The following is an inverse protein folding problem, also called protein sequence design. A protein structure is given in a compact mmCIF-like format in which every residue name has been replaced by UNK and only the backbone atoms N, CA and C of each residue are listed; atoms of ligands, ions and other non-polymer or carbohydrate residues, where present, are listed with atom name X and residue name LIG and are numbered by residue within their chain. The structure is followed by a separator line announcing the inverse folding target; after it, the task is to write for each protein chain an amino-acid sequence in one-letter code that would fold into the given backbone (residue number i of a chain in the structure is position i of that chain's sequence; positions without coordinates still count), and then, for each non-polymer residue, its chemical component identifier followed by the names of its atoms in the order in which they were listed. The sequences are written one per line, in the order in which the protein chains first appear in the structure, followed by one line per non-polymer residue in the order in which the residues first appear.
data_IF_660364863794
#
_entry.id   IF_660364863794
#
_cell.length_a   1.000
_cell.length_b   1.000
_cell.length_c   1.000
_cell.angle_alpha   90.00
_cell.angle_beta   90.00
_cell.angle_gamma   90.00
#
_symmetry.space_group_name_H-M   'P 1'
#
loop_
_entity.id
_entity.type
_entity.pdbx_description
1 polymer ?
#
# COMPACT_ATOMS: atom_id res chain seq x y z
N UNK A 1 6.08 1.68 17.38
CA UNK A 1 7.47 1.58 17.19
C UNK A 1 7.79 2.57 15.68
N UNK A 2 9.18 2.92 16.03
CA UNK A 2 9.36 3.81 15.07
C UNK A 2 9.83 3.53 13.94
N UNK A 3 9.69 2.59 13.33
CA UNK A 3 9.97 1.53 12.19
C UNK A 3 8.73 1.91 11.40
N UNK A 4 7.01 1.45 12.23
CA UNK A 4 5.88 1.67 11.66
C UNK A 4 5.90 3.20 11.34
N UNK A 5 5.91 3.91 12.23
CA UNK A 5 5.70 5.40 11.73
C UNK A 5 6.21 5.99 10.53
N UNK A 6 7.41 5.35 10.29
CA UNK A 6 8.33 5.69 9.24
C UNK A 6 7.72 5.22 7.63
N UNK A 7 7.20 3.64 7.99
CA UNK A 7 6.48 2.92 6.73
C UNK A 7 5.05 3.56 6.26
N UNK A 8 4.56 4.16 7.19
CA UNK A 8 3.40 4.97 7.19
C UNK A 8 3.47 5.89 6.77
N UNK A 9 5.12 7.32 7.33
CA UNK A 9 5.08 8.38 6.32
C UNK A 9 5.46 8.44 4.63
N UNK A 10 6.12 7.09 4.58
CA UNK A 10 6.75 6.51 3.18
C UNK A 10 5.09 6.11 2.36
N UNK A 11 4.38 5.48 2.87
CA UNK A 11 3.48 5.36 2.01
C UNK A 11 2.28 6.26 1.96
N UNK A 12 2.36 7.31 2.91
CA UNK A 12 1.63 8.26 2.56
C UNK A 12 2.40 9.18 1.81
N UNK A 13 3.77 9.47 1.17
CA UNK A 13 3.93 9.81 0.21
C UNK A 13 3.87 8.70 -1.22
N UNK A 14 3.88 7.78 -1.52
CA UNK A 14 3.45 6.67 -2.20
C UNK A 14 2.41 6.83 -2.84
N UNK A 15 1.15 7.46 -2.08
CA UNK A 15 -0.28 8.01 -2.20
C UNK A 15 -0.23 9.09 -3.06
N UNK A 16 0.43 10.35 -2.48
CA UNK A 16 0.35 11.49 -2.77
C UNK A 16 0.67 11.09 -4.33
N UNK A 17 1.90 10.60 -4.86
CA UNK A 17 2.41 10.58 -5.87
C UNK A 17 1.22 9.98 -7.29
N UNK A 18 0.76 8.60 -6.50
CA UNK A 18 0.12 7.83 -7.08
C UNK A 18 -1.10 8.70 -8.06
N UNK A 19 -1.70 9.67 -6.53
CA UNK A 19 -3.12 10.23 -7.07
C UNK A 19 -2.96 11.66 -7.54
N UNK A 20 -1.43 12.23 -7.63
CA UNK A 20 -0.67 13.13 -8.93
C UNK A 20 -0.60 12.61 -10.58
N UNK A 21 -0.90 11.19 -10.66
CA UNK A 21 -0.50 10.27 -11.42
C UNK A 21 -1.92 10.49 -12.33
N UNK A 22 -3.23 10.57 -11.66
CA UNK A 22 -4.24 10.30 -11.95
C UNK A 22 -5.08 12.04 -12.61
N UNK A 23 -4.58 12.72 -12.95
CA UNK A 23 -4.61 14.08 -12.91
C UNK A 23 -3.79 14.36 -14.49
N UNK A 24 -3.05 13.43 -14.91
CA UNK A 24 -1.99 13.93 -15.76
C UNK A 24 -2.07 13.26 -17.27
N UNK A 25 -2.95 13.33 -18.23
CA UNK A 25 -3.18 12.79 -19.49
C UNK A 25 -2.32 11.67 -20.40
N UNK A 26 -1.08 11.75 -19.28
CA UNK A 26 -0.06 11.08 -20.00
C UNK A 26 -0.09 9.61 -19.75
N UNK A 27 0.89 8.40 -20.47
CA UNK A 27 1.43 7.72 -20.34
C UNK A 27 2.35 7.26 -19.10
N UNK A 28 0.95 7.45 -18.11
CA UNK A 28 1.88 7.20 -16.35
C UNK A 28 2.09 6.03 -15.91
N UNK A 29 1.77 4.43 -17.05
CA UNK A 29 2.21 2.87 -16.23
C UNK A 29 3.16 3.04 -16.19
N UNK A 30 4.23 2.89 -16.51
CA UNK A 30 5.84 2.81 -16.05
C UNK A 30 6.03 3.71 -14.66
N UNK A 31 5.29 4.99 -14.48
CA UNK A 31 5.55 5.74 -13.08
C UNK A 31 4.91 4.75 -11.64
N UNK A 32 3.43 4.54 -12.54
CA UNK A 32 2.71 3.74 -11.10
C UNK A 32 3.22 2.67 -10.86
N UNK A 33 3.81 2.04 -11.70
CA UNK A 33 4.51 0.39 -11.71
C UNK A 33 6.00 0.81 -10.50
N UNK A 34 6.69 1.58 -10.83
CA UNK A 34 7.72 1.77 -10.24
C UNK A 34 7.29 2.72 -8.90
N UNK A 35 5.94 3.41 -8.48
CA UNK A 35 5.30 3.30 -7.05
C UNK A 35 5.22 2.26 -6.40
N UNK A 36 4.35 1.48 -6.86
CA UNK A 36 4.26 -0.03 -6.28
C UNK A 36 5.21 -1.10 -6.37
N UNK A 37 6.08 -0.98 -6.94
CA UNK A 37 7.33 -2.01 -6.68
C UNK A 37 8.08 -0.99 -5.35
N UNK A 38 8.33 0.17 -4.76
CA UNK A 38 8.03 0.76 -3.69
C UNK A 38 7.33 0.31 -2.83
N UNK A 39 6.39 0.80 -2.74
CA UNK A 39 4.85 0.19 -1.68
C UNK A 39 4.96 -1.39 -1.22
N UNK A 40 5.48 -1.74 -2.25
CA UNK A 40 5.66 -3.62 -2.05
C UNK A 40 6.95 -4.14 -1.17
N UNK A 41 8.13 -3.20 -1.61
CA UNK A 41 9.34 -3.10 -0.61
C UNK A 41 9.16 -2.55 1.32
N UNK A 42 7.89 -1.29 1.01
CA UNK A 42 7.70 -1.28 2.52
C UNK A 42 6.81 -2.29 3.34
N UNK A 43 5.66 -2.94 2.23
CA UNK A 43 4.84 -4.19 3.23
C UNK A 43 5.96 -4.99 3.25
N UNK A 44 6.60 -5.54 2.56
CA UNK A 44 7.75 -6.43 2.84
C UNK A 44 8.96 -6.31 4.42
N UNK A 45 8.89 -5.38 4.06
CA UNK A 45 9.80 -4.82 5.23
C UNK A 45 9.02 -4.72 6.71
N UNK A 46 7.66 -4.73 6.56
CA UNK A 46 6.79 -4.22 7.82
C UNK A 46 5.99 -6.07 7.96
N UNK A 47 6.14 -6.90 7.01
CA UNK A 47 5.94 -8.53 7.23
C UNK A 47 7.36 -9.02 8.20
N UNK A 48 8.41 -9.07 7.76
CA UNK A 48 9.41 -9.09 8.60
C UNK A 48 9.80 -8.27 9.44
N UNK A 49 9.36 -7.44 10.37
CA UNK A 49 9.16 -6.82 11.83
C UNK A 49 8.24 -7.48 12.94
N UNK A 50 7.31 -8.84 12.02
CA UNK A 50 6.68 -8.92 13.81
C UNK A 50 5.74 -10.04 12.54
N UNK A 51 5.92 -11.63 12.79
CA UNK A 51 4.68 -12.37 12.38
C UNK A 51 4.22 -12.49 13.86
N UNK A 52 2.85 -12.06 13.80
CA UNK A 52 1.89 -12.12 15.31
C UNK A 52 0.67 -12.69 14.65
N UNK A 53 -0.24 -13.00 15.27
CA UNK A 53 -1.87 -13.74 14.88
C UNK A 53 -2.34 -12.33 15.14
N UNK A 54 -1.79 -11.05 14.61
CA UNK A 54 -2.33 -10.00 14.87
C UNK A 54 -3.46 -9.11 13.48
N UNK A 55 -4.14 -8.46 13.58
CA UNK A 55 -5.22 -8.55 13.02
C UNK A 55 -4.56 -7.62 11.21
N UNK A 56 -3.32 -6.77 12.21
CA UNK A 56 -2.32 -5.96 11.52
C UNK A 56 -1.66 -6.82 10.23
N UNK A 57 -1.16 -8.35 10.20
CA UNK A 57 -0.04 -9.05 9.93
C UNK A 57 -1.33 -9.30 8.49
N UNK A 58 -2.50 -9.51 8.76
CA UNK A 58 -3.56 -9.82 7.44
C UNK A 58 -3.98 -8.90 6.90
N UNK A 59 -4.19 -7.48 7.54
CA UNK A 59 -3.51 -6.05 6.99
C UNK A 59 -2.77 -5.69 5.14
N UNK A 60 -1.34 -6.35 6.03
CA UNK A 60 -0.55 -6.40 5.78
C UNK A 60 -0.55 -6.99 3.93
N UNK A 61 -0.58 -8.56 4.26
CA UNK A 61 -0.81 -9.14 3.24
C UNK A 61 -1.67 -9.27 2.59
N UNK A 62 -2.87 -8.86 2.80
CA UNK A 62 -3.57 -8.63 1.97
C UNK A 62 -3.43 -7.19 1.23
N UNK A 63 -2.94 -6.07 1.50
CA UNK A 63 -2.24 -5.34 0.91
C UNK A 63 -1.61 -5.46 -0.65
N UNK A 64 -0.43 -6.43 0.34
CA UNK A 64 0.36 -6.49 -0.71
C UNK A 64 0.40 -7.54 -1.79
N UNK A 65 -0.86 -8.54 -1.39
CA UNK A 65 -1.24 -9.53 -2.76
C UNK A 65 -2.19 -7.93 -3.83
N UNK A 66 -2.42 -6.99 -3.15
CA UNK A 66 -2.88 -5.99 -4.26
C UNK A 66 -2.35 -5.16 -4.97
N UNK A 67 -1.21 -4.86 -4.59
CA UNK A 67 -0.32 -4.24 -5.13
C UNK A 67 0.50 -5.03 -5.76
N UNK A 68 1.00 -6.72 -5.92
CA UNK A 68 1.20 -7.68 -6.78
C UNK A 68 0.13 -7.40 -7.59
N UNK A 69 -0.73 -7.36 -7.65
CA UNK A 69 -1.89 -7.25 -8.46
C UNK A 69 -2.11 -6.25 -9.77
N UNK A 70 -1.93 -4.80 -8.82
CA UNK A 70 -1.74 -3.43 -9.35
C UNK A 70 -0.78 -3.74 -10.35
N UNK A 71 0.52 -4.34 -10.36
CA UNK A 71 1.95 -4.76 -10.85
C UNK A 71 1.37 -5.61 -12.29
N UNK A 72 0.64 -6.55 -11.91
CA UNK A 72 0.41 -7.38 -13.01
C UNK A 72 -0.81 -6.89 -13.84
N UNK A 73 -1.49 -5.94 -13.13
CA UNK A 73 -2.31 -5.24 -14.45
C UNK A 73 -1.38 -4.14 -15.09
N UNK A 74 -0.49 -3.64 -14.57
CA UNK A 74 0.33 -2.57 -15.42
C UNK A 74 1.12 -3.10 -16.79
N UNK A 75 1.32 -4.55 -16.19
CA UNK A 75 2.34 -5.65 -17.46
C UNK A 75 1.49 -5.51 -18.02
N UNK A 76 -0.33 -5.41 -18.42
CA UNK A 76 -1.11 -5.92 -19.50
C UNK A 76 -1.87 -4.67 -19.60
N UNK A 77 -1.09 -3.10 -19.49
CA UNK A 77 -1.96 -2.13 -19.62
C UNK A 77 -3.29 -2.17 -19.40
N UNK A 78 -3.71 -2.37 -18.34
CA UNK A 78 -5.04 -2.51 -17.92
C UNK A 78 -4.94 -1.53 -17.12
N UNK A 79 -5.03 0.19 -17.32
CA UNK A 79 -4.14 0.51 -16.55
C UNK A 79 -5.48 1.60 -15.74
N UNK A 80 -6.48 2.08 -16.19
CA UNK A 80 -7.73 2.56 -15.18
C UNK A 80 -7.57 1.82 -14.03
N UNK A 81 -8.31 0.41 -14.03
CA UNK A 81 -8.21 -0.58 -12.71
C UNK A 81 -7.11 -0.28 -11.85
N UNK A 82 -5.78 -0.46 -12.68
CA UNK A 82 -4.59 -0.38 -11.84
C UNK A 82 -4.13 0.87 -10.67
N UNK A 83 -4.73 2.12 -11.41
CA UNK A 83 -4.74 3.30 -10.72
C UNK A 83 -5.38 3.24 -9.55
N UNK A 84 -7.01 2.85 -9.88
CA UNK A 84 -8.06 2.62 -8.72
C UNK A 84 -7.37 1.70 -7.73
N UNK A 85 -7.40 0.58 -8.42
CA UNK A 85 -6.34 -0.41 -7.26
C UNK A 85 -5.86 -0.06 -6.24
N UNK A 86 -4.85 0.81 -6.95
CA UNK A 86 -3.39 1.13 -6.21
C UNK A 86 -4.06 2.61 -4.80
N UNK A 87 -4.63 3.18 -5.52
CA UNK A 87 -5.28 4.38 -4.36
C UNK A 87 -6.35 2.98 -3.30
N UNK A 88 -7.00 2.58 -3.53
CA UNK A 88 -7.37 1.89 -3.10
C UNK A 88 -6.39 1.00 -1.38
N UNK A 89 -5.91 0.45 -2.25
CA UNK A 89 -4.98 -0.30 -1.38
C UNK A 89 -4.01 0.31 -0.53
N UNK A 90 -3.68 1.48 -0.97
CA UNK A 90 -2.85 2.26 0.18
C UNK A 90 -3.48 3.13 1.12
N UNK A 91 -4.49 3.71 0.68
CA UNK A 91 -5.77 4.30 1.39
C UNK A 91 -5.80 3.43 2.57
N UNK A 92 -6.47 2.11 2.18
CA UNK A 92 -6.96 1.00 2.93
C UNK A 92 -6.21 0.80 4.31
N UNK A 93 -4.89 0.17 4.01
CA UNK A 93 -3.87 0.34 4.56
C UNK A 93 -3.18 1.16 5.91
N UNK A 94 -3.73 2.56 5.25
CA UNK A 94 -3.60 3.50 5.92
C UNK A 94 -4.13 4.20 6.83
N UNK A 95 -5.56 3.89 6.58
CA UNK A 95 -6.50 3.88 7.19
C UNK A 95 -6.62 2.87 8.39
N UNK A 96 -6.20 1.62 8.54
CA UNK A 96 -6.03 0.65 9.04
C UNK A 96 -4.78 0.13 9.86
N UNK A 97 -3.76 0.78 9.80
CA UNK A 97 -2.59 1.36 10.35
C UNK A 97 -2.47 1.09 11.66
N UNK A 98 -3.34 1.70 12.25
CA UNK A 98 -3.22 1.77 14.13
C UNK A 98 -4.65 0.89 14.33
N UNK A 99 -4.61 -0.09 14.13
CA UNK A 99 -5.49 -0.94 14.52
C UNK A 99 -4.55 -2.35 15.40
N UNK A 100 -3.57 -2.43 14.97
CA UNK A 100 -2.32 -3.18 15.65
C UNK A 100 -1.33 -2.49 16.71
N UNK A 101 -2.24 -1.27 17.24
CA UNK A 101 -2.38 -0.69 18.63
C UNK A 101 -2.99 -0.99 20.06
N UNK A 102 -3.18 -2.53 20.08
CA UNK A 102 -4.52 -3.22 21.75
C UNK A 102 -3.95 -1.99 22.58
N UNK A 103 -5.05 -0.51 22.48
CA UNK A 103 -5.82 -0.14 23.46
C UNK A 103 -7.27 -1.28 24.09
N UNK A 104 -7.83 -1.79 24.64
CA UNK A 104 -8.49 -2.79 24.80
C UNK A 104 -9.68 -1.76 24.78
N UNK A 105 -10.27 -1.99 23.88
CA UNK A 105 -11.92 -1.48 24.21
C UNK A 105 -12.48 -2.20 25.16
N UNK A 106 -12.71 -1.51 26.16
CA UNK A 106 -13.29 -1.46 27.80
C UNK A 106 -14.70 -2.04 26.88
N UNK A 107 -15.19 -2.93 27.13
CA UNK A 107 -16.59 -2.90 26.72
C UNK A 107 -17.28 -3.92 27.93
#
# INVERSE_FOLDING_TARGET
MPFRKKSNEELTQILAKVEELGNAYADNGQALTGYMQQALGVFGGLVNQGFTEDHLDHIINYCRSRVEYVLYLGEREEREDAYELAKLTLRYYLRNSHLGNGGEVEL
#
